data_IF_456861649756
#
_entry.id   IF_456861649756
#
_cell.length_a   1.000
_cell.length_b   1.000
_cell.length_c   1.000
_cell.angle_alpha   90.00
_cell.angle_beta   90.00
_cell.angle_gamma   90.00
#
_symmetry.space_group_name_H-M   'P 1'
#
loop_
_entity.id
_entity.type
_entity.pdbx_description
1 polymer ?
#
# COMPACT_ATOMS: atom_id res chain seq x y z
N UNK A 1 11.00 2.22 1.89
CA UNK A 1 9.80 1.47 2.65
C UNK A 1 9.02 -0.19 1.73
N UNK A 2 8.54 0.43 0.98
CA UNK A 2 7.82 -1.11 0.34
C UNK A 2 8.83 -2.01 -0.08
N UNK A 3 10.14 -1.72 -0.32
CA UNK A 3 10.89 -2.33 -0.70
C UNK A 3 11.71 -2.83 0.45
N UNK A 4 12.04 -2.72 1.61
CA UNK A 4 11.90 -3.31 3.01
C UNK A 4 11.22 -4.65 3.40
N UNK A 5 9.56 -4.38 3.19
CA UNK A 5 8.66 -5.25 3.05
C UNK A 5 8.99 -6.50 2.25
N UNK A 6 9.30 -6.25 0.96
CA UNK A 6 9.85 -7.09 0.16
C UNK A 6 10.82 -8.04 0.47
N UNK A 7 12.02 -7.56 0.95
CA UNK A 7 12.92 -8.05 1.69
C UNK A 7 12.52 -8.87 3.31
N UNK A 8 11.42 -8.34 4.09
CA UNK A 8 11.44 -9.04 4.90
C UNK A 8 10.96 -10.20 4.92
N UNK A 9 10.00 -10.42 3.48
CA UNK A 9 9.26 -12.11 3.19
C UNK A 9 10.27 -12.85 2.67
N UNK A 10 11.76 -12.27 2.36
CA UNK A 10 12.83 -13.10 1.85
C UNK A 10 13.15 -12.75 0.30
N UNK A 11 12.54 -11.32 -0.20
CA UNK A 11 12.75 -11.21 -1.90
C UNK A 11 13.65 -10.79 -2.33
N UNK A 12 14.95 -10.92 -2.82
CA UNK A 12 15.96 -10.15 -3.48
C UNK A 12 14.97 -8.88 -4.07
N UNK A 13 15.47 -7.91 -3.21
CA UNK A 13 15.31 -6.49 -4.37
C UNK A 13 16.35 -6.37 -4.80
N UNK A 14 16.43 -6.08 -6.40
CA UNK A 14 17.02 -5.27 -7.16
C UNK A 14 16.85 -3.90 -7.33
N UNK A 15 17.18 -2.97 -6.76
CA UNK A 15 17.00 -1.49 -7.74
C UNK A 15 18.26 -1.06 -8.22
N UNK A 16 17.26 -0.26 -9.67
CA UNK A 16 18.18 0.28 -10.67
C UNK A 16 18.11 1.75 -10.85
N UNK A 17 19.22 2.25 -10.87
CA UNK A 17 19.52 3.44 -11.16
C UNK A 17 19.16 3.86 -12.83
N UNK A 18 18.30 3.98 -13.49
CA UNK A 18 17.24 4.18 -14.45
C UNK A 18 16.04 4.56 -14.44
N UNK A 19 15.47 4.67 -16.10
CA UNK A 19 13.93 5.01 -16.38
C UNK A 19 13.36 3.47 -15.45
N UNK A 20 11.82 3.78 -15.69
CA UNK A 20 10.92 2.42 -15.08
C UNK A 20 11.01 1.22 -16.79
N UNK A 21 11.43 2.05 -17.97
CA UNK A 21 11.34 1.46 -19.39
C UNK A 21 12.46 0.37 -19.29
N UNK A 22 13.75 1.03 -18.64
CA UNK A 22 15.01 0.28 -18.87
C UNK A 22 14.90 -0.30 -17.03
N UNK A 23 14.37 -0.35 -16.44
CA UNK A 23 14.29 -1.09 -15.38
C UNK A 23 13.09 -2.68 -15.80
N UNK A 24 12.34 -2.58 -15.83
CA UNK A 24 11.51 -3.09 -16.94
C UNK A 24 12.22 -4.04 -17.90
N UNK A 25 13.47 -3.61 -18.93
CA UNK A 25 13.77 -4.32 -19.99
C UNK A 25 15.20 -5.16 -19.21
N UNK A 26 15.66 -4.58 -18.10
CA UNK A 26 16.73 -5.58 -17.42
C UNK A 26 16.03 -6.58 -16.32
N UNK A 27 14.57 -6.36 -16.03
CA UNK A 27 14.01 -7.48 -15.37
C UNK A 27 13.84 -8.66 -16.29
N UNK A 28 13.41 -8.05 -17.81
CA UNK A 28 13.50 -9.14 -18.67
C UNK A 28 14.57 -9.68 -19.21
N UNK A 29 15.08 -9.36 -19.59
CA UNK A 29 16.69 -9.67 -19.73
C UNK A 29 17.09 -10.92 -18.45
N UNK A 30 16.68 -10.27 -17.13
CA UNK A 30 16.94 -11.22 -15.91
C UNK A 30 16.36 -12.87 -16.14
N UNK A 31 15.02 -12.19 -16.43
CA UNK A 31 14.31 -13.74 -16.21
C UNK A 31 14.24 -14.15 -17.40
N UNK A 32 14.85 -13.80 -18.54
CA UNK A 32 14.81 -14.72 -19.85
C UNK A 32 15.94 -15.41 -19.37
N UNK A 33 17.48 -14.72 -18.83
CA UNK A 33 18.84 -16.02 -18.32
C UNK A 33 18.51 -16.58 -17.42
N UNK A 34 17.81 -16.56 -16.07
CA UNK A 34 17.47 -16.94 -15.37
C UNK A 34 16.46 -18.24 -15.58
N UNK A 35 15.79 -18.60 -16.63
CA UNK A 35 14.67 -19.34 -16.64
C UNK A 35 13.54 -18.97 -15.51
N UNK A 36 13.52 -17.49 -14.99
CA UNK A 36 12.17 -17.39 -14.35
C UNK A 36 11.15 -16.64 -15.12
N UNK A 37 10.00 -16.80 -14.26
CA UNK A 37 8.70 -16.42 -14.85
C UNK A 37 8.55 -14.84 -14.72
N UNK A 38 8.26 -14.30 -15.66
CA UNK A 38 8.33 -13.09 -15.85
C UNK A 38 6.78 -12.82 -15.68
N UNK A 39 6.21 -11.59 -14.57
CA UNK A 39 5.03 -11.22 -14.75
C UNK A 39 4.52 -10.26 -15.73
N UNK A 40 3.65 -10.69 -16.23
CA UNK A 40 3.58 -9.54 -17.41
C UNK A 40 2.21 -8.86 -17.21
N UNK A 41 1.81 -8.15 -15.75
CA UNK A 41 0.77 -7.18 -15.08
C UNK A 41 -0.51 -7.23 -15.41
N UNK A 42 -0.98 -6.22 -16.11
CA UNK A 42 -2.24 -6.45 -16.90
C UNK A 42 -2.75 -7.21 -17.64
N UNK A 43 -1.90 -8.19 -18.50
CA UNK A 43 -2.01 -9.16 -19.41
C UNK A 43 -1.62 -10.52 -18.56
N UNK A 44 -1.49 -10.67 -17.81
CA UNK A 44 -1.38 -11.65 -16.64
C UNK A 44 -3.03 -12.21 -15.91
N UNK A 45 -3.01 -13.36 -16.07
CA UNK A 45 -4.69 -14.48 -16.06
C UNK A 45 -4.51 -14.55 -14.52
N UNK A 46 -3.81 -14.83 -13.86
CA UNK A 46 -3.81 -15.18 -12.24
C UNK A 46 -4.47 -13.76 -11.76
N UNK A 47 -4.02 -12.19 -12.21
CA UNK A 47 -4.09 -11.04 -11.15
C UNK A 47 -5.48 -10.92 -11.84
N UNK A 48 -6.22 -10.69 -12.72
CA UNK A 48 -7.13 -10.73 -13.76
C UNK A 48 -8.38 -11.56 -13.28
N UNK A 49 -8.24 -12.53 -12.85
CA UNK A 49 -8.87 -14.08 -12.48
C UNK A 49 -9.23 -13.68 -10.48
N UNK A 50 -8.03 -13.54 -10.26
CA UNK A 50 -7.98 -13.50 -9.08
C UNK A 50 -8.53 -11.69 -8.36
N UNK A 51 -8.74 -10.52 -9.14
CA UNK A 51 -9.31 -9.55 -8.91
C UNK A 51 -10.64 -9.58 -9.08
N UNK A 52 -11.14 -10.25 -10.21
CA UNK A 52 -12.54 -10.62 -10.23
C UNK A 52 -13.69 -11.21 -8.87
N UNK A 53 -12.97 -11.46 -7.85
CA UNK A 53 -13.45 -12.59 -7.04
C UNK A 53 -14.24 -11.39 -5.76
N UNK A 54 -13.44 -10.23 -6.18
CA UNK A 54 -13.89 -8.52 -5.25
C UNK A 54 -15.40 -8.53 -5.64
N UNK A 55 -16.20 -8.97 -6.97
CA UNK A 55 -17.11 -8.81 -7.56
C UNK A 55 -18.55 -9.63 -7.33
N UNK A 56 -17.52 -10.81 -6.75
CA UNK A 56 -18.97 -11.80 -6.48
C UNK A 56 -19.14 -11.34 -4.55
N UNK A 57 -18.01 -11.17 -4.13
CA UNK A 57 -18.21 -10.77 -2.95
C UNK A 57 -18.85 -9.33 -2.58
N UNK A 58 -18.48 -8.10 -3.51
CA UNK A 58 -19.67 -7.40 -3.41
C UNK A 58 -21.07 -7.66 -3.62
N UNK A 59 -21.69 -8.65 -4.44
CA UNK A 59 -22.43 -9.07 -5.12
C UNK A 59 -23.05 -9.45 -3.95
N UNK A 60 -22.69 -10.31 -3.01
CA UNK A 60 -23.04 -11.33 -1.93
C UNK A 60 -23.56 -10.44 -0.90
N UNK A 61 -22.51 -9.63 -0.47
CA UNK A 61 -22.35 -8.70 0.43
C UNK A 61 -23.66 -8.00 0.33
N UNK A 62 -23.54 -6.83 -0.67
CA UNK A 62 -24.85 -6.76 -0.57
C UNK A 62 -25.99 -6.88 -0.77
N UNK A 63 -26.34 -8.13 -1.32
CA UNK A 63 -27.49 -8.54 -1.43
C UNK A 63 -28.24 -9.16 0.48
N UNK A 64 -26.86 -9.77 1.02
CA UNK A 64 -26.93 -9.43 2.67
C UNK A 64 -27.67 -8.48 3.43
N UNK A 65 -26.78 -6.96 2.66
CA UNK A 65 -26.98 -5.64 3.40
C UNK A 65 -28.30 -5.08 3.01
N UNK A 66 -28.87 -5.72 1.95
CA UNK A 66 -30.29 -4.96 1.09
C UNK A 66 -30.59 -6.40 0.29
N UNK A 67 -31.10 -7.00 0.97
CA UNK A 67 -31.96 -7.91 -0.02
C UNK A 67 -32.96 -8.07 -1.28
N UNK A 68 -32.89 -8.72 -2.14
CA UNK A 68 -33.85 -8.36 -3.17
C UNK A 68 -34.96 -9.45 -3.27
N UNK A 69 -36.53 -9.01 -4.17
CA UNK A 69 -37.45 -10.31 -3.58
C UNK A 69 -37.67 -11.51 -4.06
N UNK A 70 -36.65 -11.42 -5.24
CA UNK A 70 -36.40 -12.69 -5.85
C UNK A 70 -35.02 -13.61 -5.35
N UNK A 71 -34.44 -12.98 -4.22
CA UNK A 71 -33.41 -13.79 -3.70
C UNK A 71 -32.20 -13.51 -4.31
N UNK A 72 -31.78 -12.81 -5.15
CA UNK A 72 -30.65 -12.63 -6.34
C UNK A 72 -29.76 -11.88 -5.51
N UNK A 73 -28.50 -12.05 -5.89
CA UNK A 73 -27.61 -11.11 -5.49
C UNK A 73 -27.21 -9.66 -5.81
N UNK A 74 -26.85 -8.81 -6.09
CA UNK A 74 -27.19 -7.52 -5.60
C UNK A 74 -26.15 -6.80 -5.89
N UNK A 75 -25.32 -6.64 -7.35
CA UNK A 75 -24.40 -5.38 -7.97
C UNK A 75 -25.05 -3.91 -7.24
N UNK A 76 -24.01 -2.90 -7.39
CA UNK A 76 -23.84 -1.45 -6.89
C UNK A 76 -24.37 -1.24 -8.05
N UNK A 77 -24.80 -0.12 -7.89
CA UNK A 77 -25.04 0.77 -9.27
C UNK A 77 -23.97 1.74 -9.89
N UNK A 78 -22.79 2.18 -8.57
CA UNK A 78 -21.38 2.32 -9.16
C UNK A 78 -20.18 1.70 -8.53
N UNK A 79 -18.87 1.36 -9.39
CA UNK A 79 -17.77 0.38 -8.74
C UNK A 79 -16.59 1.94 -8.92
N UNK A 80 -16.15 2.27 -7.94
CA UNK A 80 -15.23 3.31 -8.03
C UNK A 80 -14.05 2.64 -7.64
N UNK A 81 -12.96 3.13 -8.60
CA UNK A 81 -11.66 3.22 -8.30
C UNK A 81 -10.20 3.52 -8.97
N UNK A 82 -9.57 4.29 -8.07
CA UNK A 82 -8.06 4.48 -8.63
C UNK A 82 -7.15 3.77 -9.21
N UNK A 83 -7.01 4.29 -10.77
CA UNK A 83 -5.90 3.66 -11.16
C UNK A 83 -5.04 3.81 -11.80
N UNK A 84 -3.67 3.03 -11.92
CA UNK A 84 -2.55 3.19 -12.42
C UNK A 84 -2.80 2.47 -13.55
N UNK A 85 -2.34 0.98 -13.61
CA UNK A 85 -2.66 0.46 -14.76
C UNK A 85 -3.87 -0.40 -15.33
N UNK A 86 -4.99 0.03 -14.15
CA UNK A 86 -5.99 -0.84 -14.74
C UNK A 86 -6.53 -2.27 -14.84
N UNK A 87 -6.14 -3.09 -13.74
CA UNK A 87 -5.88 -4.49 -13.98
C UNK A 87 -7.11 -4.93 -12.58
N UNK A 88 -7.19 -4.16 -11.83
CA UNK A 88 -8.07 -3.74 -10.86
C UNK A 88 -9.60 -4.05 -11.72
N UNK A 89 -10.02 -2.71 -11.83
CA UNK A 89 -11.42 -2.38 -12.53
C UNK A 89 -11.83 -3.47 -13.68
N UNK A 90 -10.48 -3.92 -14.01
CA UNK A 90 -11.01 -4.87 -15.69
C UNK A 90 -11.37 -6.22 -14.82
N UNK A 91 -10.88 -6.97 -13.76
CA UNK A 91 -10.81 -7.86 -12.94
C UNK A 91 -12.56 -8.12 -12.85
N UNK A 92 -12.54 -6.92 -11.74
CA UNK A 92 -13.83 -6.59 -11.01
C UNK A 92 -14.64 -6.65 -12.36
N UNK A 93 -14.68 -5.58 -13.67
CA UNK A 93 -15.99 -5.92 -14.77
C UNK A 93 -16.22 -6.75 -14.94
N UNK A 94 -14.81 -8.05 -15.59
CA UNK A 94 -15.15 -9.61 -15.87
C UNK A 94 -15.73 -10.13 -14.64
N UNK A 95 -15.98 -9.87 -13.59
CA UNK A 95 -16.41 -10.81 -12.44
C UNK A 95 -18.14 -10.46 -12.36
N UNK A 96 -18.65 -9.12 -12.86
CA UNK A 96 -19.67 -8.77 -12.78
C UNK A 96 -20.54 -9.45 -14.20
N UNK A 97 -19.44 -9.55 -14.81
CA UNK A 97 -20.23 -9.81 -16.37
C UNK A 97 -20.62 -11.32 -16.43
N UNK A 98 -19.33 -12.01 -15.43
CA UNK A 98 -19.88 -13.42 -15.06
C UNK A 98 -21.20 -13.63 -14.56
N UNK A 99 -21.49 -12.81 -13.12
CA UNK A 99 -22.65 -12.68 -12.53
C UNK A 99 -24.06 -12.63 -13.18
N UNK A 100 -23.46 -11.95 -14.27
CA UNK A 100 -24.52 -11.26 -15.20
C UNK A 100 -24.87 -12.72 -15.69
N UNK A 101 -24.23 -13.14 -16.43
CA UNK A 101 -24.27 -14.09 -17.35
C UNK A 101 -24.71 -15.43 -16.66
N UNK A 102 -24.36 -15.52 -15.47
CA UNK A 102 -24.67 -16.44 -14.39
C UNK A 102 -26.36 -16.34 -14.01
N UNK A 103 -27.05 -15.34 -14.20
CA UNK A 103 -28.18 -14.64 -13.77
C UNK A 103 -27.82 -14.42 -12.54
N UNK A 104 -27.26 -14.15 -11.54
CA UNK A 104 -26.92 -14.12 -10.03
C UNK A 104 -27.43 -12.45 -9.97
N UNK A 105 -27.66 -11.52 -11.17
CA UNK A 105 -27.39 -9.92 -10.71
C UNK A 105 -28.50 -9.77 -12.27
N UNK A 106 -28.94 -8.58 -12.16
CA UNK A 106 -29.42 -8.02 -12.87
C UNK A 106 -29.52 -6.78 -13.74
N UNK A 107 -28.27 -5.81 -13.36
CA UNK A 107 -27.49 -5.35 -13.56
C UNK A 107 -25.78 -4.89 -13.98
N UNK A 108 -25.15 -4.74 -14.62
CA UNK A 108 -23.98 -4.37 -14.76
C UNK A 108 -23.34 -3.05 -13.70
N UNK A 109 -22.71 -2.86 -12.80
CA UNK A 109 -22.11 -1.58 -12.23
C UNK A 109 -21.70 -0.75 -13.43
N UNK A 110 -22.43 0.80 -13.44
CA UNK A 110 -21.47 1.78 -13.67
C UNK A 110 -19.58 1.83 -13.32
N UNK A 111 -18.80 1.90 -13.73
CA UNK A 111 -17.91 2.42 -13.93
C UNK A 111 -17.16 3.94 -13.74
N UNK A 112 -17.07 4.22 -11.79
CA UNK A 112 -15.69 5.47 -12.15
C UNK A 112 -14.55 4.87 -11.88
N UNK A 113 -13.85 5.30 -13.41
CA UNK A 113 -12.25 5.09 -13.08
C UNK A 113 -11.63 6.25 -13.02
N UNK A 114 -10.94 6.76 -11.62
CA UNK A 114 -10.36 8.05 -11.20
C UNK A 114 -8.98 7.67 -11.17
N UNK A 115 -8.22 8.72 -12.01
CA UNK A 115 -6.78 8.69 -12.35
C UNK A 115 -6.38 10.10 -11.15
N UNK A 116 -4.89 10.01 -10.82
CA UNK A 116 -3.93 11.29 -10.37
C UNK A 116 -4.18 12.29 -11.44
N UNK A 117 -4.48 13.58 -11.31
CA UNK A 117 -4.25 14.46 -12.43
C UNK A 117 -2.72 14.46 -12.82
N UNK A 118 -1.85 14.38 -12.10
CA UNK A 118 -0.17 14.87 -12.47
C UNK A 118 -0.16 13.35 -13.39
N UNK A 119 -0.97 11.68 -13.62
CA UNK A 119 -0.88 10.89 -14.46
C UNK A 119 -1.84 10.35 -14.54
N UNK A 120 -2.55 11.02 -15.82
CA UNK A 120 -3.91 11.18 -16.17
C UNK A 120 -4.02 10.84 -17.77
N UNK A 121 -3.53 10.25 -18.23
CA UNK A 121 -3.11 9.50 -19.97
C UNK A 121 -4.32 8.85 -20.18
N UNK A 122 -5.66 8.35 -19.35
CA UNK A 122 -6.34 7.44 -19.51
C UNK A 122 -7.53 8.83 -19.90
N UNK A 123 -7.39 9.21 -18.81
CA UNK A 123 -8.73 10.26 -18.41
C UNK A 123 -9.00 11.40 -19.84
N UNK A 124 -7.31 11.85 -20.36
CA UNK A 124 -6.84 12.72 -21.08
C UNK A 124 -7.60 12.29 -22.57
N UNK A 125 -7.29 11.14 -22.86
CA UNK A 125 -8.37 10.38 -23.85
C UNK A 125 -9.21 10.15 -24.17
N UNK A 126 -9.91 9.58 -22.36
CA UNK A 126 -11.62 9.41 -22.61
C UNK A 126 -12.26 10.66 -22.84
N UNK A 127 -11.53 12.16 -22.30
CA UNK A 127 -12.55 13.09 -22.50
C UNK A 127 -12.14 13.97 -24.12
N UNK A 128 -11.10 13.27 -24.78
CA UNK A 128 -10.84 13.53 -26.30
C UNK A 128 -11.80 12.63 -27.19
N UNK A 129 -11.93 11.79 -26.70
CA UNK A 129 -12.93 10.30 -27.18
C UNK A 129 -12.31 9.35 -28.18
N UNK A 130 -10.85 9.91 -27.35
CA UNK A 130 -9.71 8.56 -27.94
C UNK A 130 -9.71 7.36 -27.94
N UNK A 131 -9.34 6.31 -28.82
CA UNK A 131 -9.38 4.93 -28.71
C UNK A 131 -7.91 4.01 -28.23
N UNK A 132 -7.24 5.66 -28.31
CA UNK A 132 -5.78 4.95 -27.42
C UNK A 132 -5.27 6.25 -26.30
N UNK A 133 -4.73 6.07 -25.68
CA UNK A 133 -4.06 6.87 -24.79
C UNK A 133 -2.35 7.10 -25.19
N UNK A 134 -2.12 8.23 -25.21
CA UNK A 134 -0.88 8.73 -25.74
C UNK A 134 0.06 8.78 -23.85
N UNK A 135 0.84 8.11 -23.88
CA UNK A 135 1.88 7.78 -22.57
C UNK A 135 2.28 9.29 -22.49
N UNK A 136 2.59 9.71 -20.83
CA UNK A 136 2.76 10.78 -20.00
C UNK A 136 4.02 10.62 -19.53
N UNK A 137 4.80 11.58 -19.21
CA UNK A 137 5.86 11.87 -18.06
C UNK A 137 5.14 11.85 -16.29
N UNK A 138 4.98 11.27 -15.58
CA UNK A 138 4.50 10.97 -14.19
C UNK A 138 5.10 12.64 -13.60
N UNK A 139 3.70 13.09 -12.77
CA UNK A 139 3.81 14.20 -12.42
C UNK A 139 3.33 14.18 -11.08
N UNK A 140 3.28 13.49 -10.16
CA UNK A 140 2.70 13.18 -8.35
C UNK A 140 3.35 12.89 -7.98
N UNK A 141 2.81 13.55 -6.27
CA UNK A 141 3.72 12.54 -5.51
C UNK A 141 2.86 11.03 -4.78
N UNK A 142 2.24 10.82 -5.38
CA UNK A 142 1.36 9.61 -5.57
C UNK A 142 2.17 8.34 -6.29
N UNK A 143 2.99 8.18 -6.25
CA UNK A 143 3.91 6.92 -6.77
C UNK A 143 3.26 5.76 -7.20
N UNK A 144 2.15 5.40 -6.60
CA UNK A 144 1.38 4.05 -6.99
C UNK A 144 1.01 4.19 -8.08
N UNK A 145 0.26 5.36 -7.92
CA UNK A 145 -0.17 5.91 -9.95
C UNK A 145 0.70 6.35 -10.64
N UNK A 146 2.07 6.35 -10.33
CA UNK A 146 2.50 7.10 -11.67
C UNK A 146 2.83 6.25 -12.69
N UNK A 147 1.95 5.51 -12.93
CA UNK A 147 2.81 4.59 -14.57
C UNK A 147 1.89 5.39 -15.55
N UNK A 148 2.67 6.33 -16.24
CA UNK A 148 2.51 7.07 -17.44
C UNK A 148 2.07 6.35 -18.74
N UNK A 149 2.23 5.12 -18.83
CA UNK A 149 1.71 4.34 -19.96
C UNK A 149 0.53 3.25 -19.47
N UNK A 150 -0.84 3.87 -20.02
CA UNK A 150 -1.47 2.95 -19.73
C UNK A 150 -2.02 1.66 -20.38
N UNK A 151 -0.69 1.25 -21.50
CA UNK A 151 -0.86 -0.12 -22.32
C UNK A 151 -2.58 -0.28 -22.68
N UNK A 152 -2.62 -1.47 -22.81
CA UNK A 152 -3.92 -2.49 -23.30
C UNK A 152 -5.20 -1.89 -22.22
N UNK A 153 -5.06 -1.38 -20.46
CA UNK A 153 -6.00 -1.53 -19.49
C UNK A 153 -6.49 -0.36 -20.30
N UNK A 154 -5.91 0.59 -20.58
CA UNK A 154 -7.38 1.87 -21.44
C UNK A 154 -8.14 1.13 -22.31
N UNK A 155 -7.79 0.85 -23.12
CA UNK A 155 -9.12 0.24 -23.81
C UNK A 155 -9.86 -0.75 -23.42
N UNK A 156 -9.68 -1.36 -22.95
CA UNK A 156 -10.66 -2.31 -22.32
C UNK A 156 -11.55 -1.62 -21.45
N UNK A 157 -11.38 -0.46 -20.22
CA UNK A 157 -12.06 0.20 -19.48
C UNK A 157 -12.72 1.28 -20.02
N UNK A 158 -12.03 1.69 -21.52
CA UNK A 158 -13.03 3.05 -21.96
C UNK A 158 -14.32 1.93 -22.67
N UNK A 159 -14.08 0.58 -22.93
CA UNK A 159 -15.24 -0.26 -23.79
C UNK A 159 -16.08 -0.35 -21.97
N UNK A 160 -15.28 -0.80 -21.22
CA UNK A 160 -16.17 -1.03 -19.89
C UNK A 160 -17.08 -0.10 -19.82
N UNK A 161 -16.81 1.53 -19.63
CA UNK A 161 -17.06 2.47 -19.23
C UNK A 161 -18.10 2.83 -20.61
N UNK A 162 -18.17 2.80 -21.78
CA UNK A 162 -19.37 2.81 -22.33
C UNK A 162 -20.03 2.26 -22.48
N UNK A 163 -20.12 0.71 -22.25
CA UNK A 163 -21.28 -0.20 -22.23
C UNK A 163 -22.09 -0.23 -20.53
N UNK A 164 -21.24 0.40 -19.67
CA UNK A 164 -22.09 0.56 -18.42
C UNK A 164 -22.76 2.17 -18.08
N UNK A 165 -22.30 2.91 -19.10
CA UNK A 165 -22.55 4.31 -18.80
C UNK A 165 -21.85 4.77 -17.59
N UNK A 166 -20.74 4.16 -17.63
CA UNK A 166 -19.10 4.70 -16.38
C UNK A 166 -18.94 5.90 -17.02
N UNK A 167 -17.57 6.40 -16.52
CA UNK A 167 -16.83 7.56 -16.68
C UNK A 167 -15.01 7.18 -16.48
N UNK A 168 -14.82 8.26 -16.98
CA UNK A 168 -13.15 8.11 -16.51
C UNK A 168 -12.85 10.19 -15.86
N UNK A 169 -12.64 9.94 -14.78
CA UNK A 169 -12.08 11.20 -14.56
C UNK A 169 -11.26 11.93 -13.20
N UNK A 170 -9.97 12.80 -13.54
CA UNK A 170 -8.99 12.93 -12.45
C UNK A 170 -9.14 13.91 -11.39
N UNK A 171 -8.63 13.32 -10.10
CA UNK A 171 -8.21 14.22 -9.08
C UNK A 171 -6.89 14.50 -8.93
N UNK A 172 -6.33 15.57 -8.42
CA UNK A 172 -5.45 16.10 -8.08
C UNK A 172 -4.74 16.00 -6.83
N UNK A 173 -3.32 15.73 -6.30
CA UNK A 173 -2.77 15.40 -5.15
C UNK A 173 -3.14 16.03 -4.15
N UNK A 174 -3.33 17.63 -4.19
CA UNK A 174 -4.24 18.05 -2.64
C UNK A 174 -5.51 17.13 -2.36
N UNK A 175 -6.33 17.25 -3.41
CA UNK A 175 -7.90 16.57 -3.51
C UNK A 175 -7.86 15.28 -2.39
N UNK A 176 -6.85 14.51 -3.33
CA UNK A 176 -6.37 12.97 -2.57
C UNK A 176 -6.10 13.22 -0.85
N UNK A 177 -4.98 14.18 -0.85
CA UNK A 177 -4.11 14.19 0.39
C UNK A 177 -5.37 14.87 1.44
N UNK A 178 -6.35 15.77 0.86
CA UNK A 178 -7.94 16.21 1.53
C UNK A 178 -8.48 14.64 2.09
N UNK A 179 -8.55 13.91 1.18
CA UNK A 179 -9.79 13.62 1.09
C UNK A 179 -9.45 12.03 2.15
N UNK A 180 -7.83 11.52 2.24
CA UNK A 180 -7.33 10.86 3.10
C UNK A 180 -7.79 11.11 4.51
N UNK A 181 -7.29 12.72 4.54
CA UNK A 181 -7.30 13.08 6.17
C UNK A 181 -8.29 13.19 6.48
N UNK A 182 -9.81 13.47 5.74
CA UNK A 182 -11.12 13.63 5.69
C UNK A 182 -11.46 12.12 6.30
N UNK A 183 -11.36 10.96 5.61
CA UNK A 183 -11.52 9.77 5.81
C UNK A 183 -11.26 9.25 7.29
N UNK A 184 -10.18 9.64 7.51
CA UNK A 184 -8.87 8.90 8.70
C UNK A 184 -9.96 9.89 9.71
N UNK A 185 -10.42 10.95 9.87
CA UNK A 185 -11.24 11.80 10.99
C UNK A 185 -12.62 11.66 11.08
N UNK A 186 -13.43 10.88 10.12
CA UNK A 186 -14.67 10.97 10.25
C UNK A 186 -15.40 9.32 10.09
N UNK A 187 -14.80 8.60 9.56
CA UNK A 187 -14.71 6.91 9.49
C UNK A 187 -13.54 6.34 9.88
N UNK A 188 -12.91 6.71 10.69
CA UNK A 188 -11.62 6.27 11.45
C UNK A 188 -11.15 5.21 10.01
N UNK A 189 -10.90 5.59 9.07
CA UNK A 189 -10.52 4.72 7.95
C UNK A 189 -8.79 5.28 7.31
N UNK A 190 -7.61 4.49 7.41
CA UNK A 190 -6.46 4.54 7.22
C UNK A 190 -5.96 4.14 6.13
N UNK A 191 -6.02 5.01 5.29
CA UNK A 191 -6.44 4.64 3.67
C UNK A 191 -4.78 5.33 2.87
N UNK A 192 -3.96 4.65 2.27
CA UNK A 192 -2.71 5.19 1.47
C UNK A 192 -3.71 6.41 0.18
N UNK A 193 -2.54 6.87 0.10
CA UNK A 193 -3.04 8.67 -1.03
C UNK A 193 -3.40 7.66 -2.17
N UNK A 194 -3.17 6.67 -2.76
CA UNK A 194 -3.48 6.46 -3.91
C UNK A 194 -5.47 5.58 -3.81
N UNK A 195 -5.82 5.35 -2.91
CA UNK A 195 -7.03 4.68 -2.84
C UNK A 195 -7.76 5.69 -2.42
N UNK A 196 -6.76 7.18 -1.61
CA UNK A 196 -7.73 8.84 -1.56
C UNK A 196 -7.86 9.65 -2.76
N UNK A 197 -7.32 8.85 -3.95
CA UNK A 197 -7.69 9.54 -5.48
C UNK A 197 -9.30 8.72 -5.78
N UNK A 198 -9.63 7.71 -5.41
CA UNK A 198 -10.64 7.27 -5.38
C UNK A 198 -11.60 7.77 -5.14
N UNK A 199 -11.11 8.36 -3.49
CA UNK A 199 -12.65 9.23 -3.13
C UNK A 199 -12.90 10.92 -3.51
N UNK A 200 -11.53 11.23 -3.69
CA UNK A 200 -11.48 12.46 -4.40
C UNK A 200 -11.99 12.81 -5.64
N UNK A 201 -12.30 11.67 -6.26
CA UNK A 201 -12.89 11.17 -7.42
C UNK A 201 -14.40 11.38 -6.84
N UNK A 202 -14.91 10.18 -6.23
CA UNK A 202 -16.18 10.26 -5.29
C UNK A 202 -16.94 11.89 -5.24
N UNK A 203 -16.06 12.38 -4.51
CA UNK A 203 -16.96 13.96 -3.77
C UNK A 203 -16.88 14.45 -5.24
N UNK A 204 -16.31 14.76 -6.06
CA UNK A 204 -16.22 15.40 -7.64
C UNK A 204 -17.41 14.55 -8.13
N UNK A 205 -17.65 13.15 -8.66
CA UNK A 205 -18.76 12.77 -8.80
C UNK A 205 -20.32 13.60 -8.49
N UNK A 206 -20.18 13.39 -7.06
CA UNK A 206 -21.14 13.94 -5.81
C UNK A 206 -21.43 15.19 -6.51
N UNK A 207 -20.69 16.22 -6.39
CA UNK A 207 -20.75 17.53 -6.57
C UNK A 207 -21.08 18.10 -7.89
N UNK A 208 -20.85 17.12 -8.92
CA UNK A 208 -21.19 17.34 -10.50
C UNK A 208 -22.93 16.57 -10.83
N UNK A 209 -23.47 16.01 -9.56
CA UNK A 209 -24.78 15.33 -9.59
C UNK A 209 -24.49 13.91 -10.49
N UNK A 210 -23.59 13.39 -10.93
CA UNK A 210 -23.84 12.08 -11.17
C UNK A 210 -24.17 11.23 -10.38
N UNK A 211 -24.04 11.07 -9.07
CA UNK A 211 -24.00 9.97 -8.13
C UNK A 211 -26.02 10.75 -7.89
N UNK A 212 -26.58 9.73 -7.33
CA UNK A 212 -27.95 10.18 -6.51
C UNK A 212 -27.65 9.37 -5.50
N UNK A 213 -28.16 10.08 -4.19
CA UNK A 213 -28.30 9.96 -2.81
C UNK A 213 -28.74 7.95 -2.62
N UNK A 214 -29.55 7.55 -3.39
CA UNK A 214 -30.38 6.38 -3.36
C UNK A 214 -29.30 5.00 -4.23
N UNK A 215 -28.61 5.48 -4.97
CA UNK A 215 -27.42 4.77 -5.54
C UNK A 215 -26.59 3.91 -4.60
N UNK A 216 -26.64 2.47 -4.62
CA UNK A 216 -25.45 1.77 -4.40
C UNK A 216 -24.38 2.07 -4.61
N UNK A 217 -22.83 2.72 -3.50
CA UNK A 217 -21.47 2.86 -4.69
C UNK A 217 -21.15 2.11 -3.62
N UNK A 218 -20.17 1.26 -4.50
CA UNK A 218 -18.37 0.61 -3.72
C UNK A 218 -17.13 1.51 -4.37
N UNK A 219 -16.48 2.18 -3.37
CA UNK A 219 -15.46 2.55 -4.00
C UNK A 219 -14.30 1.75 -2.99
N UNK A 220 -13.26 1.46 -4.18
CA UNK A 220 -12.36 0.83 -3.39
C UNK A 220 -11.10 0.52 -2.89
N UNK A 221 -11.00 0.63 -1.90
CA UNK A 221 -9.62 0.90 -1.03
C UNK A 221 -8.73 -0.33 -1.43
N UNK A 222 -8.22 0.72 -2.10
CA UNK A 222 -6.85 -0.90 -3.00
C UNK A 222 -5.68 -0.43 -1.68
N UNK A 223 -5.33 -0.03 -1.08
CA UNK A 223 -4.28 -0.01 0.12
C UNK A 223 -4.69 1.29 0.94
N UNK A 224 -4.04 0.23 2.10
CA UNK A 224 -4.29 0.92 3.66
C UNK A 224 -2.86 1.45 4.20
N UNK A 225 -2.65 2.50 4.49
CA UNK A 225 -1.56 2.96 5.34
C UNK A 225 -1.16 1.52 6.36
N UNK A 226 0.08 1.94 6.86
CA UNK A 226 0.52 0.94 7.21
C UNK A 226 1.15 1.62 8.78
N UNK A 227 1.13 0.84 9.73
CA UNK A 227 1.62 1.06 11.68
C UNK A 227 2.62 1.82 11.51
N UNK A 228 2.86 2.29 12.56
CA UNK A 228 4.33 3.76 12.69
C UNK A 228 5.47 2.15 13.20
N UNK A 229 5.33 0.86 12.95
CA UNK A 229 6.09 -0.35 13.49
C UNK A 229 7.26 -0.64 12.75
N UNK A 230 7.24 0.34 11.38
CA UNK A 230 7.70 0.05 10.11
C UNK A 230 9.49 0.70 10.60
N UNK A 231 9.67 1.44 11.77
CA UNK A 231 11.09 2.10 11.79
C UNK A 231 12.26 1.09 12.81
N UNK A 232 11.44 -0.57 12.96
CA UNK A 232 12.26 -1.26 13.71
C UNK A 232 12.74 -2.23 12.59
N UNK A 233 13.39 -1.79 11.49
CA UNK A 233 13.50 -3.17 10.48
C UNK A 233 14.56 -2.18 9.40
N UNK A 234 16.30 -3.00 9.83
CA UNK A 234 17.51 -2.54 8.81
C UNK A 234 17.27 -2.34 7.51
N UNK A 235 18.18 -1.78 6.79
CA UNK A 235 18.40 -2.10 5.03
C UNK A 235 18.94 -3.21 4.54
N UNK A 236 19.26 -4.58 5.32
CA UNK A 236 20.40 -5.39 5.37
C UNK A 236 20.01 -6.20 3.58
N UNK A 237 18.56 -5.79 3.35
CA UNK A 237 17.88 -6.74 2.20
C UNK A 237 17.55 -6.54 0.79
N UNK A 238 18.83 -5.06 0.69
CA UNK A 238 18.01 -4.28 -0.47
C UNK A 238 19.90 -4.28 -1.15
N UNK A 239 19.68 -4.91 -2.70
CA UNK A 239 20.96 -4.43 -3.65
C UNK A 239 20.82 -3.52 -4.11
N UNK A 240 21.90 -2.45 -4.43
CA UNK A 240 21.96 -1.32 -5.23
C UNK A 240 22.65 -1.63 -6.31
N UNK A 241 22.10 -1.90 -7.61
CA UNK A 241 22.53 -2.04 -8.76
C UNK A 241 23.19 -0.74 -9.69
N UNK A 242 24.02 0.08 -9.77
CA UNK A 242 24.11 1.42 -10.21
C UNK A 242 24.91 0.73 -11.73
N UNK A 243 23.78 1.77 -12.84
CA UNK A 243 23.98 1.04 -14.27
C UNK A 243 24.83 2.69 -14.59
N UNK A 244 26.09 2.59 -14.90
CA UNK A 244 27.40 3.96 -14.64
C UNK A 244 26.65 4.71 -15.86
N UNK A 245 27.64 6.31 -15.13
CA UNK A 245 28.60 7.10 -15.85
C UNK A 245 29.32 7.08 -14.77
N UNK A 246 30.60 7.62 -15.67
CA UNK A 246 32.15 8.04 -14.77
C UNK A 246 31.95 9.18 -13.84
N UNK A 247 32.74 8.68 -13.07
CA UNK A 247 33.49 9.87 -12.55
C UNK A 247 32.89 11.10 -11.63
N UNK A 248 32.71 11.65 -10.45
CA UNK A 248 32.18 12.87 -10.52
C UNK A 248 31.99 13.08 -9.03
N UNK A 249 32.80 13.20 -7.70
CA UNK A 249 31.94 13.24 -6.86
C UNK A 249 31.35 13.36 -5.92
N UNK A 250 31.66 12.20 -5.00
CA UNK A 250 31.31 12.27 -3.39
C UNK A 250 30.67 13.09 -2.24
N UNK A 251 29.79 13.21 -2.15
CA UNK A 251 28.82 14.26 -1.32
C UNK A 251 28.57 13.91 -0.14
N UNK A 252 29.33 13.94 0.89
CA UNK A 252 28.93 12.60 2.11
C UNK A 252 27.65 13.45 2.69
N UNK A 253 26.82 12.54 2.54
CA UNK A 253 25.27 12.62 3.41
C UNK A 253 25.83 12.20 5.06
N UNK A 254 25.97 13.20 5.65
CA UNK A 254 25.43 12.29 7.10
C UNK A 254 24.14 12.16 7.57
N UNK A 255 24.01 10.59 7.42
CA UNK A 255 23.05 10.10 7.66
C UNK A 255 22.96 10.10 9.41
N UNK A 256 21.96 10.63 9.55
CA UNK A 256 21.42 10.01 11.03
C UNK A 256 21.01 9.03 11.24
N UNK A 257 21.61 8.19 11.93
CA UNK A 257 20.63 6.53 11.47
C UNK A 257 20.28 6.52 12.53
N UNK A 258 18.99 6.75 12.53
CA UNK A 258 17.62 6.13 13.37
C UNK A 258 17.24 4.77 13.61
N UNK A 259 17.09 4.31 14.86
CA UNK A 259 16.87 2.73 14.89
C UNK A 259 17.42 2.61 16.19
N UNK A 260 16.73 1.44 16.46
CA UNK A 260 17.49 0.44 17.79
C UNK A 260 18.72 -0.37 17.59
N UNK A 261 18.58 -0.79 16.21
CA UNK A 261 19.92 -1.94 15.82
C UNK A 261 21.20 -0.56 15.49
N UNK A 262 20.99 0.52 15.03
CA UNK A 262 22.34 1.42 15.11
C UNK A 262 22.60 1.54 16.23
N UNK A 263 21.77 1.74 17.45
CA UNK A 263 22.13 2.32 18.48
C UNK A 263 22.90 1.07 19.24
N UNK A 264 22.31 -0.47 19.26
CA UNK A 264 23.18 -1.94 19.27
C UNK A 264 24.32 -1.63 18.86
N UNK A 265 24.74 -1.32 17.45
CA UNK A 265 26.26 -1.33 16.72
C UNK A 265 27.15 -0.60 17.40
N UNK A 266 26.53 0.30 18.02
CA UNK A 266 27.35 1.43 18.81
C UNK A 266 27.38 1.13 20.78
N UNK A 267 26.96 0.20 20.65
CA UNK A 267 26.64 -0.70 22.35
C UNK A 267 28.56 -1.29 22.43
N UNK A 268 29.33 -0.87 23.41
CA UNK A 268 30.16 -0.90 24.07
C UNK A 268 30.50 -2.59 24.24
N UNK A 269 31.61 -3.31 24.10
CA UNK A 269 31.67 -4.67 24.18
C UNK A 269 31.35 -5.15 25.79
N UNK A 270 31.46 -4.26 26.86
CA UNK A 270 31.46 -4.14 28.02
C UNK A 270 29.59 -4.72 28.72
N UNK A 271 28.82 -4.00 27.57
CA UNK A 271 27.32 -4.31 28.07
C UNK A 271 27.17 -5.68 27.46
N UNK A 272 26.68 -6.64 28.86
CA UNK A 272 26.05 -7.76 28.66
C UNK A 272 24.94 -7.96 29.52
N UNK A 273 24.19 -7.50 30.54
CA UNK A 273 22.75 -7.38 31.03
C UNK A 273 22.10 -6.62 30.55
N UNK A 274 20.92 -6.76 29.92
CA UNK A 274 19.73 -5.44 29.13
C UNK A 274 18.55 -6.24 30.73
N UNK A 275 17.59 -5.12 30.49
CA UNK A 275 16.77 -5.77 31.21
C UNK A 275 15.46 -4.51 29.81
N UNK A 276 14.56 -5.10 29.54
CA UNK A 276 13.59 -5.01 28.51
C UNK A 276 12.27 -4.60 29.75
N UNK A 277 11.34 -2.87 29.42
CA UNK A 277 10.40 -2.82 30.39
C UNK A 277 9.16 -2.61 29.03
N UNK A 278 8.09 -3.49 29.02
CA UNK A 278 6.70 -3.13 27.79
C UNK A 278 5.82 -3.86 28.24
N UNK A 279 5.29 -3.18 28.26
CA UNK A 279 3.42 -3.98 28.42
C UNK A 279 3.23 -4.78 27.51
N UNK A 280 3.32 -4.36 26.49
CA UNK A 280 3.47 -5.43 25.56
C UNK A 280 4.37 -6.33 25.14
N UNK A 281 4.04 -7.87 25.38
CA UNK A 281 4.41 -9.08 25.54
C UNK A 281 5.21 -9.13 24.07
N UNK A 282 4.26 -8.85 22.58
CA UNK A 282 4.84 -8.77 21.35
C UNK A 282 5.84 -8.39 21.26
N UNK A 283 5.87 -7.31 21.58
CA UNK A 283 6.92 -5.81 21.49
C UNK A 283 8.44 -6.25 22.40
N UNK A 284 8.45 -6.73 23.23
CA UNK A 284 9.43 -7.18 24.26
C UNK A 284 9.62 -8.57 24.27
N UNK A 285 9.28 -9.66 23.24
CA UNK A 285 9.88 -10.47 22.54
C UNK A 285 10.50 -10.73 20.94
N UNK A 286 10.22 -9.04 20.48
CA UNK A 286 10.38 -8.94 19.38
C UNK A 286 12.06 -8.43 19.95
N UNK A 287 12.16 -7.31 20.72
CA UNK A 287 13.51 -6.79 21.08
C UNK A 287 14.37 -7.71 22.03
N UNK A 288 13.87 -8.86 22.43
CA UNK A 288 14.86 -9.96 22.98
C UNK A 288 14.98 -10.71 21.60
N UNK A 289 14.55 -11.13 20.39
CA UNK A 289 15.11 -11.45 19.39
C UNK A 289 16.36 -11.12 19.18
N UNK A 290 15.80 -9.40 18.78
CA UNK A 290 17.03 -8.49 18.05
C UNK A 290 18.06 -8.62 19.03
N UNK A 291 18.05 -8.52 20.25
CA UNK A 291 19.12 -8.39 21.31
C UNK A 291 20.22 -9.76 20.95
N UNK A 292 19.50 -10.67 21.24
CA UNK A 292 19.95 -12.24 21.02
C UNK A 292 20.50 -12.56 19.57
N UNK A 293 20.22 -12.00 18.54
CA UNK A 293 20.54 -12.13 17.46
C UNK A 293 22.25 -10.97 16.93
N UNK A 294 22.16 -10.59 18.05
CA UNK A 294 23.65 -9.17 18.10
C UNK A 294 24.45 -10.02 18.67
N UNK A 295 24.31 -10.51 20.15
CA UNK A 295 25.56 -10.94 20.94
C UNK A 295 24.46 -11.35 21.92
N UNK A 296 25.27 -12.23 23.00
CA UNK A 296 24.94 -13.45 23.87
C UNK A 296 24.55 -12.42 25.11
N UNK A 297 23.55 -11.38 24.72
CA UNK A 297 23.34 -10.91 26.22
C UNK A 297 22.35 -11.37 27.03
N UNK A 298 22.18 -11.15 28.27
CA UNK A 298 21.70 -11.40 29.59
C UNK A 298 20.18 -10.90 29.69
N UNK A 299 19.23 -11.30 28.70
CA UNK A 299 18.05 -10.13 29.03
C UNK A 299 17.30 -10.94 30.10
N UNK A 300 16.71 -9.73 30.37
CA UNK A 300 15.57 -9.84 31.68
C UNK A 300 13.96 -8.64 30.76
N UNK A 301 13.05 -9.26 31.62
CA UNK A 301 11.53 -8.55 30.64
C UNK A 301 10.73 -8.10 32.22
N UNK A 302 10.18 -7.30 31.92
CA UNK A 302 9.13 -7.01 32.59
C UNK A 302 7.72 -6.25 31.87
N UNK A 303 6.90 -6.47 32.55
CA UNK A 303 5.54 -5.84 31.61
C UNK A 303 4.87 -5.00 32.04
N UNK A 304 5.92 -4.32 33.27
CA UNK A 304 5.24 -3.02 34.03
C UNK A 304 5.94 -2.58 34.38
N UNK A 305 5.87 -0.89 34.36
CA UNK A 305 7.19 0.09 34.78
C UNK A 305 7.43 -0.60 36.54
N UNK A 306 6.89 -0.84 37.43
CA UNK A 306 7.32 -1.13 38.33
C UNK A 306 7.95 -2.35 39.01
N UNK A 307 7.81 -3.52 38.42
CA UNK A 307 8.36 -4.51 38.44
C UNK A 307 9.71 -4.59 37.65
N UNK A 308 9.81 -3.38 36.71
CA UNK A 308 10.66 -3.37 35.53
C UNK A 308 11.76 -2.21 36.45
N UNK A 309 11.49 -1.47 37.28
CA UNK A 309 12.03 -0.33 38.33
C UNK A 309 13.22 -1.53 39.24
N UNK A 310 11.91 -2.47 40.02
CA UNK A 310 12.40 -3.72 40.72
C UNK A 310 13.43 -4.40 40.11
N UNK A 311 13.34 -5.04 39.42
CA UNK A 311 14.70 -5.82 38.04
C UNK A 311 15.61 -5.00 37.86
N UNK A 312 15.51 -3.63 37.66
CA UNK A 312 16.67 -2.50 37.10
C UNK A 312 17.69 -2.89 38.49
N UNK A 313 16.98 -2.42 39.34
CA UNK A 313 17.60 -2.45 41.22
C UNK A 313 18.28 -3.75 41.13
N UNK A 314 17.84 -4.84 41.45
CA UNK A 314 17.96 -6.10 41.70
C UNK A 314 19.49 -6.66 40.22
N UNK A 315 19.06 -6.33 39.27
CA UNK A 315 19.82 -6.51 38.25
C UNK A 315 20.91 -5.98 37.60
N UNK A 316 20.82 -4.69 37.98
CA UNK A 316 21.77 -3.66 37.83
C UNK A 316 22.11 -3.95 36.32
N UNK A 317 21.43 -3.86 35.47
CA UNK A 317 21.92 -3.92 34.35
C UNK A 317 22.69 -3.15 33.29
N UNK A 318 23.45 -2.78 32.57
CA UNK A 318 24.41 -1.97 31.86
C UNK A 318 23.54 -1.22 30.73
N UNK A 319 22.36 -1.65 30.53
CA UNK A 319 21.32 -1.11 29.48
C UNK A 319 19.53 -1.68 30.34
N UNK A 320 18.92 -0.10 29.64
CA UNK A 320 17.29 -1.12 30.04
C UNK A 320 17.06 -0.06 28.82
N UNK A 321 15.91 -0.88 28.11
CA UNK A 321 15.36 -1.05 27.21
C UNK A 321 13.68 -0.25 27.75
N UNK A 322 13.41 0.63 27.60
CA UNK A 322 12.18 1.01 28.37
C UNK A 322 10.57 1.50 26.70
N UNK A 323 9.70 1.14 27.10
CA UNK A 323 8.77 1.74 26.28
C UNK A 323 8.51 2.90 27.25
N UNK A 324 7.99 4.39 25.78
CA UNK A 324 7.77 5.83 26.12
C UNK A 324 6.08 5.61 27.03
N UNK A 325 5.58 4.94 26.60
CA UNK A 325 3.97 4.73 26.82
C UNK A 325 3.41 3.86 27.62
N UNK A 326 3.53 3.71 28.87
CA UNK A 326 3.47 2.35 29.72
C UNK A 326 1.76 3.32 30.29
N UNK A 327 1.47 2.14 30.45
CA UNK A 327 0.35 2.48 31.98
C UNK A 327 1.05 3.20 33.24
N UNK A 328 0.26 3.44 33.85
CA UNK A 328 0.46 4.48 35.33
C UNK A 328 1.90 5.18 35.33
N UNK A 329 2.94 4.74 34.72
CA UNK A 329 4.10 5.27 34.22
C UNK A 329 4.64 5.42 33.14
N UNK A 330 4.95 6.57 32.51
CA UNK A 330 5.78 6.70 31.19
C UNK A 330 7.28 6.48 31.28
N UNK A 331 7.96 5.98 30.45
CA UNK A 331 9.18 5.72 30.52
C UNK A 331 10.35 6.92 30.55
N UNK A 332 9.65 8.14 30.56
CA UNK A 332 10.59 9.47 30.87
C UNK A 332 9.78 9.20 32.93
N UNK A 333 9.23 9.70 33.15
CA UNK A 333 9.13 9.19 35.08
C UNK A 333 9.64 7.88 34.83
N UNK A 334 10.28 7.05 34.91
CA UNK A 334 11.08 5.60 34.74
C UNK A 334 12.61 6.35 35.20
N UNK A 335 12.88 7.43 34.22
CA UNK A 335 13.81 7.32 34.49
C UNK A 335 14.60 8.63 35.34
N UNK A 336 13.18 9.43 36.02
CA UNK A 336 13.68 9.85 37.23
C UNK A 336 14.25 9.67 38.31
#
# INVERSE_FOLDING_TARGET
EKLRELGLYGAEVVKIAGTYDQAKKVAQDFAERRNLYLDPGTTAIPGKEGLKTIAFEIAEQLARYAPTVDGKWRAPDWYIQAVSGGIGPIGIWKGFQELMRMGLIDKMPKLGIIQVEGCAPMVEAWKLGKDEAEPVTPRTRISVLATGDPGRGYKILRQACLETGGTMISANDGAAFRAMRRLARSEGLSMEPAASVAFAGLEQLVAEGLLKPEEFIVVNCSGHTFPAEKHVLEDEYVLDLQLGHPEGEMAATNKIEEGLGAALAKLDEQVTTVVIIDDNPQDSRLIRRLLQNHKNYRVFEANNPLDGLDLVRQRKPDLVVSDLTMPEMDGFTLLE
#
